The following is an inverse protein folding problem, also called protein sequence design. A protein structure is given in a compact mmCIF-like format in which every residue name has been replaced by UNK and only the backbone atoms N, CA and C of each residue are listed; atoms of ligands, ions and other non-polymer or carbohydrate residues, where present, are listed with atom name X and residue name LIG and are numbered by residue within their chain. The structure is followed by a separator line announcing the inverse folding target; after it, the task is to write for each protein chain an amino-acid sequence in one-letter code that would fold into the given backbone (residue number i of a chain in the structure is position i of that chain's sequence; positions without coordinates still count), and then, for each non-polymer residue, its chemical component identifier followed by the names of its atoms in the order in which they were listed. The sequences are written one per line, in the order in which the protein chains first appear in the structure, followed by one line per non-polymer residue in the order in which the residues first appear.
data_IF_004687152072
#
_entry.id   IF_004687152072
#
_cell.length_a   1.000
_cell.length_b   1.000
_cell.length_c   1.000
_cell.angle_alpha   90.00
_cell.angle_beta   90.00
_cell.angle_gamma   90.00
#
_symmetry.space_group_name_H-M   'P 1'
#
loop_
_entity.id
_entity.type
_entity.pdbx_description
1 polymer ?
#
# COMPACT_ATOMS: atom_id res chain seq x y z
N UNK A 1 -23.53 -9.46 -8.92
CA UNK A 1 -22.76 -7.92 -7.98
C UNK A 1 -22.06 -7.96 -9.74
N UNK A 2 -21.76 -6.69 -9.89
CA UNK A 2 -21.08 -6.16 -10.87
C UNK A 2 -19.74 -6.47 -10.97
N UNK A 3 -18.65 -7.70 -11.02
CA UNK A 3 -17.56 -7.50 -11.16
C UNK A 3 -16.61 -6.26 -12.07
N UNK A 4 -16.10 -5.52 -10.75
CA UNK A 4 -15.02 -4.21 -10.97
C UNK A 4 -14.40 -4.72 -12.93
N UNK A 5 -14.90 -3.79 -13.95
CA UNK A 5 -13.90 -4.54 -15.14
C UNK A 5 -12.56 -3.73 -14.95
N UNK A 6 -12.43 -3.00 -14.13
CA UNK A 6 -10.79 -3.34 -13.39
C UNK A 6 -10.03 -3.81 -12.93
N UNK A 7 -10.19 -5.35 -12.64
CA UNK A 7 -9.74 -6.22 -11.72
C UNK A 7 -9.01 -7.02 -12.79
N UNK A 8 -8.20 -7.34 -12.21
CA UNK A 8 -6.96 -8.65 -13.16
C UNK A 8 -8.15 -10.16 -12.59
N UNK A 9 -8.30 -10.46 -14.06
CA UNK A 9 -8.98 -11.91 -13.99
C UNK A 9 -7.80 -13.30 -13.49
N UNK A 10 -9.57 -13.80 -12.73
CA UNK A 10 -8.28 -15.01 -11.64
C UNK A 10 -8.05 -14.54 -10.44
N UNK A 11 -7.72 -12.97 -10.37
CA UNK A 11 -6.83 -12.82 -8.72
C UNK A 11 -8.36 -12.66 -7.71
N UNK A 12 -8.06 -13.26 -6.50
CA UNK A 12 -8.87 -13.29 -6.04
C UNK A 12 -8.32 -12.98 -4.50
N UNK A 13 -9.06 -12.04 -3.39
CA UNK A 13 -8.33 -11.61 -2.57
C UNK A 13 -8.12 -13.45 -1.35
N UNK A 14 -9.16 -14.26 -1.37
CA UNK A 14 -8.92 -15.08 -0.80
C UNK A 14 -8.89 -15.14 1.11
N UNK A 15 -7.60 -15.96 1.06
CA UNK A 15 -6.84 -15.80 2.64
C UNK A 15 -6.40 -14.34 2.86
N UNK A 16 -6.14 -13.19 1.42
CA UNK A 16 -5.30 -12.43 2.25
C UNK A 16 -6.24 -11.32 2.83
N UNK A 17 -5.75 -10.49 4.03
CA UNK A 17 -6.50 -9.70 4.87
C UNK A 17 -5.33 -8.28 5.27
N UNK A 18 -3.94 -8.48 4.27
CA UNK A 18 -3.70 -7.25 4.76
C UNK A 18 -4.14 -5.89 4.70
N UNK A 19 -5.14 -5.54 3.75
CA UNK A 19 -6.11 -4.55 3.82
C UNK A 19 -6.77 -4.37 4.91
N UNK A 20 -6.96 -5.37 5.65
CA UNK A 20 -7.35 -5.42 6.73
C UNK A 20 -6.73 -5.00 8.12
N UNK A 21 -5.40 -4.45 7.91
CA UNK A 21 -4.34 -4.47 8.89
C UNK A 21 -3.89 -3.36 8.77
N UNK A 22 -2.93 -2.68 7.35
CA UNK A 22 -2.32 -1.63 7.30
C UNK A 22 -2.94 -0.58 7.19
N UNK A 23 -3.87 -0.51 6.14
CA UNK A 23 -4.55 0.85 6.33
C UNK A 23 -5.33 1.60 7.64
N UNK A 24 -5.18 2.72 7.41
CA UNK A 24 -6.52 3.35 8.66
C UNK A 24 -7.65 3.22 8.00
N UNK A 25 -9.22 3.09 8.20
CA UNK A 25 -10.06 3.27 8.20
C UNK A 25 -11.07 3.87 8.91
N UNK A 26 -11.68 5.60 8.74
CA UNK A 26 -12.27 6.37 9.08
C UNK A 26 -13.68 6.93 8.74
N UNK A 27 -14.25 5.83 8.82
CA UNK A 27 -15.65 5.49 8.26
C UNK A 27 -16.63 5.94 9.95
N UNK A 28 -17.61 6.64 9.91
CA UNK A 28 -18.49 6.24 11.15
C UNK A 28 -19.34 4.44 11.07
N UNK A 29 -19.29 3.38 10.18
CA UNK A 29 -19.79 2.62 10.65
C UNK A 29 -18.26 1.54 10.73
N UNK A 30 -17.14 1.94 10.54
CA UNK A 30 -16.09 1.49 10.60
C UNK A 30 -14.79 2.28 11.14
N UNK A 31 -14.25 2.21 12.22
CA UNK A 31 -13.20 2.93 12.39
C UNK A 31 -11.83 1.94 12.97
N UNK A 32 -10.71 2.53 12.13
CA UNK A 32 -9.21 1.43 12.30
C UNK A 32 -8.31 2.07 12.42
N UNK A 33 -7.46 2.18 13.46
CA UNK A 33 -5.57 2.80 13.30
C UNK A 33 -5.37 2.08 12.47
N UNK A 34 -3.92 2.25 11.88
CA UNK A 34 -3.33 1.57 10.95
C UNK A 34 -2.24 0.67 11.70
N UNK A 35 -2.16 -0.37 10.87
CA UNK A 35 -1.46 -1.43 11.95
C UNK A 35 -2.32 -2.31 12.73
N UNK A 36 -3.03 -2.15 13.19
CA UNK A 36 -3.91 -2.81 13.65
C UNK A 36 -5.02 -3.49 13.38
N UNK A 37 -5.66 -5.01 13.58
CA UNK A 37 -6.55 -5.70 12.65
C UNK A 37 -8.05 -5.35 12.81
N UNK A 38 -8.54 -5.13 12.12
CA UNK A 38 -9.89 -4.50 11.73
C UNK A 38 -10.53 -5.83 12.60
N UNK A 39 -11.49 -5.65 13.46
CA UNK A 39 -12.65 -6.51 14.43
C UNK A 39 -13.36 -7.46 13.54
N UNK A 40 -13.43 -7.16 12.21
CA UNK A 40 -14.23 -7.90 11.18
C UNK A 40 -13.10 -9.09 10.51
N UNK A 41 -11.68 -8.92 10.62
CA UNK A 41 -11.33 -9.78 10.07
C UNK A 41 -10.74 -11.45 10.62
N UNK A 42 -11.21 -11.88 9.45
CA UNK A 42 -11.20 -13.52 10.28
C UNK A 42 -9.41 -13.99 10.61
N UNK A 43 -9.59 -14.81 11.15
CA UNK A 43 -7.98 -15.07 11.56
C UNK A 43 -7.50 -16.06 10.39
N UNK A 44 -7.67 -16.97 9.92
CA UNK A 44 -8.11 -17.64 9.01
C UNK A 44 -7.93 -17.06 7.53
N UNK A 45 -8.29 -15.25 7.42
CA UNK A 45 -8.19 -14.88 6.40
C UNK A 45 -9.53 -14.50 5.57
N UNK A 46 -9.84 -13.35 5.40
CA UNK A 46 -11.16 -13.05 4.32
C UNK A 46 -11.68 -11.63 5.86
N UNK A 47 -12.90 -11.57 5.44
CA UNK A 47 -13.97 -10.88 6.52
C UNK A 47 -15.48 -11.06 6.86
N UNK A 48 -15.66 -11.18 8.03
CA UNK A 48 -16.87 -11.39 8.41
C UNK A 48 -18.15 -11.22 7.85
N UNK A 49 -18.05 -10.03 7.46
CA UNK A 49 -19.40 -9.46 6.98
C UNK A 49 -18.81 -8.64 5.72
N UNK A 50 -18.38 -9.54 4.94
CA UNK A 50 -17.61 -9.24 3.54
C UNK A 50 -19.08 -8.82 2.69
N UNK A 51 -20.02 -9.46 2.65
CA UNK A 51 -21.13 -9.09 1.98
C UNK A 51 -21.90 -7.32 2.68
N UNK A 52 -21.59 -6.81 3.76
CA UNK A 52 -21.83 -5.63 4.34
C UNK A 52 -21.13 -5.10 4.46
N UNK A 53 -20.03 -4.98 4.00
CA UNK A 53 -18.54 -4.15 4.03
C UNK A 53 -18.79 -2.80 4.16
N UNK A 54 -18.28 -2.02 4.79
CA UNK A 54 -18.11 -0.51 4.38
C UNK A 54 -18.02 -0.10 3.32
N UNK A 55 -18.36 0.95 2.57
CA UNK A 55 -18.49 1.47 1.12
C UNK A 55 -16.82 1.71 0.63
N UNK A 56 -15.68 2.24 2.19
CA UNK A 56 -14.33 2.00 1.96
C UNK A 56 -14.13 0.73 1.46
N UNK A 57 -14.21 -0.29 1.76
CA UNK A 57 -14.05 -1.65 2.20
C UNK A 57 -14.29 -2.10 0.59
N UNK A 58 -15.74 -1.66 0.19
CA UNK A 58 -15.99 -2.52 -0.89
C UNK A 58 -15.05 -1.42 -2.19
N UNK A 59 -15.44 -0.50 -2.42
CA UNK A 59 -14.55 0.25 -3.57
C UNK A 59 -12.73 -0.02 -3.75
N UNK A 60 -12.43 -0.55 -2.28
CA UNK A 60 -10.50 -0.64 -2.21
C UNK A 60 -10.29 -2.13 -2.56
N UNK A 61 -9.75 -1.96 -3.82
CA UNK A 61 -8.62 -2.80 -4.31
C UNK A 61 -7.29 -2.56 -4.56
N UNK A 62 -6.24 -3.54 -3.80
CA UNK A 62 -5.43 -3.43 -3.68
C UNK A 62 -4.24 -3.29 -5.23
N UNK A 63 -3.45 -2.82 -5.31
CA UNK A 63 -2.43 -3.09 -6.83
C UNK A 63 -2.38 -4.45 -7.37
N UNK A 64 -2.38 -5.35 -6.44
CA UNK A 64 -2.10 -7.03 -6.92
C UNK A 64 -3.45 -6.95 -7.73
N UNK A 65 -4.64 -6.87 -7.68
CA UNK A 65 -5.91 -6.94 -8.19
C UNK A 65 -6.04 -6.50 -9.27
N UNK A 66 -5.71 -5.08 -9.71
CA UNK A 66 -5.98 -3.86 -10.51
C UNK A 66 -5.13 -4.11 -11.49
N UNK A 67 -3.32 -4.45 -11.03
CA UNK A 67 -2.47 -4.34 -12.02
C UNK A 67 -1.96 -5.46 -12.63
N UNK A 68 -2.03 -5.46 -13.61
CA UNK A 68 -1.55 -6.35 -14.61
C UNK A 68 0.26 -6.98 -14.67
N UNK A 69 0.63 -6.01 -14.72
CA UNK A 69 1.80 -6.08 -14.96
C UNK A 69 2.50 -6.30 -12.92
N UNK A 70 1.91 -6.41 -12.24
CA UNK A 70 2.04 -6.63 -10.54
C UNK A 70 2.28 -7.98 -10.65
N UNK A 71 3.26 -8.92 -10.66
CA UNK A 71 3.60 -10.56 -10.87
C UNK A 71 2.05 -10.91 -9.58
N UNK A 72 1.94 -12.55 -9.86
CA UNK A 72 1.33 -13.33 -9.19
C UNK A 72 1.91 -13.39 -7.68
N UNK A 73 3.74 -13.41 -7.59
CA UNK A 73 4.37 -13.75 -6.62
C UNK A 73 4.76 -12.52 -5.29
N UNK A 74 4.16 -11.27 -5.82
CA UNK A 74 3.83 -10.28 -5.45
C UNK A 74 1.81 -9.69 -4.27
N UNK A 75 1.03 -11.25 -4.20
CA UNK A 75 0.23 -11.37 -3.68
C UNK A 75 0.18 -10.76 -1.80
N UNK A 76 -0.23 -9.94 -1.54
CA UNK A 76 0.71 -9.12 -0.32
C UNK A 76 0.92 -9.63 0.93
N UNK A 77 -0.29 -10.70 0.94
CA UNK A 77 -0.03 -11.85 1.99
C UNK A 77 0.96 -12.85 2.35
N UNK A 78 1.55 -13.23 0.65
CA UNK A 78 2.38 -14.01 0.70
C UNK A 78 4.29 -13.31 0.45
N UNK A 79 4.01 -11.92 -0.09
CA UNK A 79 5.36 -11.30 -0.42
C UNK A 79 5.81 -9.80 0.78
N UNK A 80 4.60 -9.86 2.08
CA UNK A 80 4.57 -8.34 2.56
C UNK A 80 4.94 -7.03 1.77
N UNK A 81 4.08 -7.23 0.21
CA UNK A 81 4.34 -5.83 -0.21
C UNK A 81 2.93 -5.82 -0.62
N UNK A 82 2.30 -4.43 -0.33
CA UNK A 82 1.13 -3.99 -0.16
C UNK A 82 1.26 -3.05 -1.39
N UNK A 83 0.74 -3.20 -2.53
CA UNK A 83 0.70 -2.03 -3.76
C UNK A 83 -0.57 -1.73 -3.49
N UNK A 84 -0.30 -0.06 -3.46
CA UNK A 84 -1.86 0.86 -3.55
C UNK A 84 -1.82 1.94 -4.62
N UNK A 85 -2.50 1.93 -5.43
CA UNK A 85 -2.72 3.21 -6.27
C UNK A 85 -3.25 4.43 -5.70
N UNK A 86 -2.92 5.51 -5.90
CA UNK A 86 -3.13 6.67 -5.85
C UNK A 86 -3.09 7.81 -6.84
N UNK A 87 -3.94 8.68 -6.83
CA UNK A 87 -3.64 10.09 -7.68
C UNK A 87 -2.43 10.74 -6.70
N UNK A 88 -1.52 11.73 -7.61
CA UNK A 88 -0.71 12.62 -6.89
C UNK A 88 -0.58 13.90 -7.89
N UNK A 89 -0.82 15.09 -7.30
CA UNK A 89 -0.66 16.61 -7.72
C UNK A 89 0.37 16.43 -8.66
N UNK A 90 0.09 17.26 -10.01
CA UNK A 90 0.99 17.83 -10.93
C UNK A 90 1.49 19.20 -10.96
N UNK A 91 2.42 19.51 -11.10
CA UNK A 91 3.02 21.23 -11.36
C UNK A 91 1.47 22.22 -11.67
N UNK A 92 1.04 21.66 -12.33
CA UNK A 92 -0.11 22.19 -12.90
C UNK A 92 -0.82 22.02 -12.40
N UNK A 93 -1.74 23.41 -11.83
CA UNK A 93 -2.48 23.34 -10.71
C UNK A 93 -3.99 22.65 -11.26
N UNK A 94 -4.15 21.77 -10.63
CA UNK A 94 -5.68 20.76 -10.81
C UNK A 94 -5.30 19.58 -11.88
N UNK A 95 -4.44 19.60 -12.58
CA UNK A 95 -3.82 17.88 -12.68
C UNK A 95 -3.65 17.14 -11.69
N UNK A 96 -4.17 15.80 -12.29
CA UNK A 96 -3.69 15.02 -11.46
C UNK A 96 -2.96 13.63 -12.28
N UNK A 97 -1.98 13.30 -11.60
CA UNK A 97 -1.17 11.97 -12.50
C UNK A 97 -1.14 10.70 -11.84
N UNK A 98 -1.44 9.57 -12.63
CA UNK A 98 -1.14 8.08 -11.56
C UNK A 98 -0.10 8.05 -10.98
N UNK A 99 0.02 7.17 -9.44
CA UNK A 99 0.97 6.65 -8.87
C UNK A 99 0.51 5.74 -8.30
N UNK A 100 1.47 5.18 -7.77
CA UNK A 100 1.62 3.82 -7.25
C UNK A 100 2.75 3.67 -5.85
N UNK A 101 2.16 3.40 -4.82
CA UNK A 101 2.75 2.77 -3.78
C UNK A 101 3.38 1.71 -3.22
N UNK A 102 4.53 0.90 -3.19
CA UNK A 102 4.86 -0.02 -2.34
C UNK A 102 4.97 0.38 -1.25
N UNK A 103 4.20 -0.47 -0.01
CA UNK A 103 4.26 -0.29 1.38
C UNK A 103 4.84 -1.59 1.59
N UNK A 104 6.14 -1.45 2.24
CA UNK A 104 6.90 -3.02 2.71
C UNK A 104 6.75 -3.33 4.03
N UNK A 105 5.71 -3.77 4.66
CA UNK A 105 5.43 -4.68 5.71
C UNK A 105 6.71 -5.02 6.89
N UNK A 106 7.51 -5.32 6.74
CA UNK A 106 8.75 -5.65 6.87
C UNK A 106 10.00 -5.92 5.87
N UNK A 107 11.17 -6.51 6.68
CA UNK A 107 12.30 -6.17 5.68
C UNK A 107 12.78 -8.03 4.93
N UNK A 108 11.30 -8.61 5.58
CA UNK A 108 11.41 -9.98 4.30
C UNK A 108 10.76 -9.55 3.02
N UNK A 109 9.82 -8.38 3.26
CA UNK A 109 9.30 -7.93 1.67
C UNK A 109 10.04 -7.57 0.76
N UNK A 110 11.34 -7.21 0.84
CA UNK A 110 12.54 -6.47 0.19
C UNK A 110 13.04 -8.65 -0.49
N UNK A 111 12.89 -9.76 0.22
CA UNK A 111 13.14 -10.40 -0.94
C UNK A 111 12.12 -10.86 -1.95
N UNK A 112 11.16 -10.75 -1.51
CA UNK A 112 10.20 -10.59 -2.72
C UNK A 112 10.37 -10.57 -4.51
N UNK A 113 9.91 -12.31 -4.72
CA UNK A 113 10.06 -11.91 -6.13
C UNK A 113 9.24 -11.59 -6.66
N UNK A 114 10.04 -9.99 -7.70
CA UNK A 114 9.37 -9.72 -8.19
C UNK A 114 8.81 -8.04 -8.37
N UNK A 115 9.60 -7.96 -7.13
CA UNK A 115 9.34 -6.57 -6.09
C UNK A 115 10.39 -5.60 -7.17
N UNK A 116 11.49 -6.02 -7.89
CA UNK A 116 12.77 -4.86 -7.99
C UNK A 116 11.78 -4.46 -9.67
N UNK A 117 11.55 -5.58 -10.21
CA UNK A 117 10.98 -5.68 -11.50
C UNK A 117 9.54 -4.91 -11.89
N UNK A 118 8.84 -4.96 -10.64
CA UNK A 118 8.11 -4.05 -10.34
C UNK A 118 7.96 -2.55 -10.37
N UNK A 119 9.28 -2.39 -9.11
CA UNK A 119 9.23 -0.73 -8.79
C UNK A 119 10.18 -0.27 -10.53
N UNK A 120 10.33 -0.67 -11.39
CA UNK A 120 11.58 -0.43 -12.31
C UNK A 120 10.09 -0.38 -12.96
N UNK A 121 9.47 -1.42 -13.49
CA UNK A 121 8.50 -1.25 -14.65
C UNK A 121 7.20 0.37 -14.04
N UNK A 122 7.21 0.56 -12.97
CA UNK A 122 6.48 1.89 -12.77
C UNK A 122 7.10 3.05 -13.24
N UNK A 123 8.12 3.38 -12.55
CA UNK A 123 9.62 3.86 -12.90
C UNK A 123 9.87 4.70 -14.58
N UNK A 124 10.10 3.28 -15.10
CA UNK A 124 9.72 2.98 -16.30
C UNK A 124 9.23 4.15 -17.31
N UNK A 125 7.98 3.36 -16.59
CA UNK A 125 6.71 4.38 -17.35
C UNK A 125 5.84 5.33 -16.49
N UNK A 126 7.04 6.26 -16.44
CA UNK A 126 6.64 7.91 -15.67
C UNK A 126 5.88 7.57 -14.83
N UNK A 127 5.82 6.30 -13.67
CA UNK A 127 4.49 6.36 -12.90
C UNK A 127 5.08 7.09 -12.37
N UNK A 128 4.56 8.22 -11.11
CA UNK A 128 4.97 8.37 -9.73
C UNK A 128 5.25 7.48 -8.93
N UNK A 129 6.26 6.98 -8.56
CA UNK A 129 6.64 5.56 -7.46
C UNK A 129 6.96 6.15 -5.97
N UNK A 130 6.20 5.55 -4.61
CA UNK A 130 6.05 5.81 -3.63
C UNK A 130 7.11 4.20 -2.78
N UNK A 131 7.83 4.88 -2.07
CA UNK A 131 8.03 3.67 -0.78
C UNK A 131 7.40 4.00 -0.02
N UNK A 132 7.01 2.82 0.63
CA UNK A 132 6.25 3.55 2.07
C UNK A 132 6.44 2.57 3.36
N UNK A 133 6.92 2.87 4.59
CA UNK A 133 7.40 2.11 5.40
C UNK A 133 6.45 2.36 6.41
N UNK A 134 5.78 1.06 7.38
CA UNK A 134 4.79 1.37 8.51
C UNK A 134 5.09 1.91 9.56
N UNK A 135 4.67 3.20 10.24
CA UNK A 135 5.12 3.15 11.88
C UNK A 135 4.55 1.99 12.37
N UNK A 136 5.01 2.14 13.90
CA UNK A 136 4.56 1.58 15.08
C UNK A 136 2.56 1.35 14.69
N UNK A 137 2.14 0.56 15.29
CA UNK A 137 0.47 0.19 15.42
C UNK A 137 0.25 1.46 15.91
N UNK A 138 -0.83 2.22 15.14
CA UNK A 138 -1.83 3.36 15.88
C UNK A 138 -0.99 4.47 14.93
N UNK A 139 0.01 4.51 14.26
CA UNK A 139 0.85 5.54 14.07
C UNK A 139 0.98 6.10 12.28
N UNK A 140 1.30 7.22 11.90
CA UNK A 140 1.91 7.18 10.29
C UNK A 140 2.50 6.10 9.68
N UNK A 141 2.53 6.17 8.59
CA UNK A 141 3.88 5.69 7.53
C UNK A 141 4.81 6.72 7.46
N UNK A 142 6.09 6.20 6.96
CA UNK A 142 7.11 6.93 5.61
C UNK A 142 7.11 6.88 4.51
N UNK A 143 6.96 8.02 4.12
CA UNK A 143 6.79 7.70 2.49
C UNK A 143 7.62 8.95 1.78
N UNK A 144 8.43 7.76 0.95
CA UNK A 144 9.15 9.04 0.35
C UNK A 144 9.15 8.20 -1.34
N UNK A 145 9.47 9.54 -2.39
CA UNK A 145 9.15 9.26 -3.79
C UNK A 145 10.58 8.93 -4.09
N UNK A 146 10.53 7.69 -4.88
CA UNK A 146 11.47 6.85 -5.47
C UNK A 146 12.11 7.03 -7.07
N UNK A 147 11.10 7.64 -7.68
CA UNK A 147 11.63 7.76 -9.29
C UNK A 147 12.85 8.58 -9.38
N UNK A 148 13.36 9.68 -8.82
CA UNK A 148 14.48 10.11 -9.15
C UNK A 148 16.08 9.53 -8.34
N UNK A 149 15.53 8.70 -7.33
CA UNK A 149 16.73 7.97 -6.36
C UNK A 149 16.91 6.26 -7.06
N UNK A 150 15.90 6.18 -7.93
CA UNK A 150 16.48 4.80 -8.47
C UNK A 150 16.20 4.82 -10.16
N UNK A 151 16.51 5.87 -10.65
CA UNK A 151 16.48 6.44 -11.70
C UNK A 151 17.71 5.86 -12.98
N UNK A 152 18.68 5.90 -11.82
CA UNK A 152 19.95 4.95 -12.93
C UNK A 152 19.84 3.73 -12.95
N UNK A 153 19.59 2.96 -11.62
CA UNK A 153 19.55 1.60 -11.71
C UNK A 153 18.21 1.13 -12.33
N UNK A 154 17.16 1.52 -12.53
CA UNK A 154 16.35 1.42 -13.41
C UNK A 154 16.64 1.51 -14.78
N UNK A 155 17.36 2.51 -15.15
CA UNK A 155 17.85 2.75 -16.37
C UNK A 155 19.29 1.62 -16.86
N UNK A 156 20.11 1.22 -16.11
CA UNK A 156 20.86 0.14 -15.82
C UNK A 156 20.15 -1.49 -15.88
N UNK A 157 18.84 -1.16 -15.76
CA UNK A 157 18.22 -2.70 -15.33
C UNK A 157 19.04 -3.47 -14.29
N UNK A 158 19.92 -2.94 -12.90
CA UNK A 158 20.60 -3.16 -12.31
C UNK A 158 19.70 -3.50 -10.77
N UNK A 159 18.74 -4.90 -10.93
CA UNK A 159 17.83 -5.19 -10.00
C UNK A 159 18.90 -5.45 -8.28
N UNK A 160 19.98 -5.57 -8.65
CA UNK A 160 20.39 -5.42 -7.60
C UNK A 160 20.55 -4.32 -6.78
N UNK A 161 20.69 -3.43 -7.04
CA UNK A 161 20.86 -1.60 -6.80
C UNK A 161 19.65 -1.41 -6.39
N UNK A 162 18.80 -1.67 -6.72
CA UNK A 162 17.48 -1.26 -6.85
C UNK A 162 16.95 -1.74 -5.40
N UNK A 163 17.29 -3.15 -5.02
CA UNK A 163 16.79 -3.69 -3.83
C UNK A 163 18.03 -3.04 -2.54
N UNK A 164 19.05 -2.82 -3.10
CA UNK A 164 19.73 -2.16 -1.97
C UNK A 164 19.31 -0.76 -1.57
N UNK A 165 19.29 0.17 -2.42
CA UNK A 165 18.51 1.44 -2.51
C UNK A 165 17.04 1.44 -1.68
N UNK A 166 15.97 0.36 -1.89
CA UNK A 166 15.22 0.32 -1.44
C UNK A 166 15.04 -0.03 0.19
N UNK A 167 16.72 -1.24 0.13
CA UNK A 167 16.43 -1.51 1.85
C UNK A 167 17.16 -0.15 2.71
N UNK A 168 17.70 0.52 1.85
CA UNK A 168 18.25 1.73 2.85
C UNK A 168 17.22 2.53 3.60
N UNK A 169 16.35 3.20 1.88
CA UNK A 169 15.21 3.94 2.42
C UNK A 169 14.41 3.51 3.49
N UNK A 170 14.34 1.67 3.31
CA UNK A 170 13.22 1.63 4.42
C UNK A 170 14.28 1.22 5.96
N UNK A 171 15.40 0.83 5.69
CA UNK A 171 15.59 1.46 7.14
C UNK A 171 15.67 2.74 7.77
N UNK A 172 15.62 3.93 7.05
CA UNK A 172 15.67 5.30 7.34
C UNK A 172 14.35 5.63 7.38
N UNK A 173 13.01 5.02 6.67
CA UNK A 173 11.97 5.39 6.93
C UNK A 173 11.28 4.75 8.23
N UNK A 174 12.17 3.38 8.20
CA UNK A 174 12.12 2.49 9.71
C UNK A 174 12.24 3.38 11.00
N UNK A 175 13.34 4.17 11.20
CA UNK A 175 14.05 4.88 12.20
C UNK A 175 13.42 6.48 12.42
N UNK A 176 12.88 6.55 10.99
CA UNK A 176 12.19 8.00 11.04
C UNK A 176 11.07 8.32 12.65
N UNK A 177 10.99 9.27 13.35
CA UNK A 177 9.71 9.92 13.79
C UNK A 177 8.14 9.34 13.23
N UNK A 178 7.41 8.85 13.58
CA UNK A 178 6.00 8.46 13.28
C UNK A 178 5.24 8.87 14.39
N UNK A 179 4.11 9.96 14.11
CA UNK A 179 3.40 10.64 14.41
C UNK A 179 2.12 9.98 14.79
N UNK A 180 1.29 9.75 16.10
CA UNK A 180 0.01 8.79 16.19
C UNK A 180 -0.68 9.28 15.25
N UNK A 181 -2.01 8.51 14.64
CA UNK A 181 -3.14 8.56 13.81
C UNK A 181 -4.10 8.90 14.88
N UNK A 182 -4.59 10.25 14.72
CA UNK A 182 -5.92 10.43 15.16
C UNK A 182 -7.32 10.43 14.06
N UNK A 183 -8.27 9.57 14.69
CA UNK A 183 -9.22 9.78 13.95
C UNK A 183 -10.36 11.05 13.50
N UNK A 184 -10.66 11.49 12.32
CA UNK A 184 -12.00 12.54 12.61
C UNK A 184 -12.92 12.75 13.83
N UNK A 185 -13.54 11.53 13.87
CA UNK A 185 -14.94 11.53 14.83
C UNK A 185 -14.17 11.59 16.25
N UNK A 186 -12.70 11.39 16.50
CA UNK A 186 -12.64 11.28 17.75
C UNK A 186 -12.28 13.34 18.08
N UNK A 187 -12.33 13.87 17.29
CA UNK A 187 -11.75 15.09 17.09
C UNK A 187 -13.18 16.31 17.74
N UNK A 188 -14.10 15.79 18.27
CA UNK A 188 -15.39 16.35 18.52
C UNK A 188 -15.94 15.91 19.87
N UNK A 189 -15.46 16.39 20.63
CA UNK A 189 -15.77 16.41 22.33
C UNK A 189 -14.44 16.91 22.79
N UNK A 190 -13.78 18.09 22.91
CA UNK A 190 -13.53 18.92 24.13
C UNK A 190 -14.68 19.02 25.01
N UNK A 191 -14.58 18.34 26.25
CA UNK A 191 -15.45 18.57 27.85
C UNK A 191 -15.25 20.04 28.16
N UNK A 192 -17.03 20.37 27.85
CA UNK A 192 -16.83 21.75 28.29
C UNK A 192 -16.71 22.05 30.05
#
# INVERSE_FOLDING_TARGET
MKEDANLVAGRVCGPCNVCCVVPTIDEPALQKLPGYRCENARRDGGCTIYLARPNTCRAFFCGWRRLKWIGEALRPDLSGVFVRLAKEATLIAGVEQDAVSFTLLDAASLEATGLAEAVAAAIHNRIGTYLIVPGPPGHGSSRVRINEALADAVAGRDKAAILRMLADLRREGASAAHRPVILASNCGTDPA
#
